data_IF_735139728732
#
_entry.id   IF_735139728732
#
_cell.length_a   1.000
_cell.length_b   1.000
_cell.length_c   1.000
_cell.angle_alpha   90.00
_cell.angle_beta   90.00
_cell.angle_gamma   90.00
#
_symmetry.space_group_name_H-M   'P 1'
#
loop_
_entity.id
_entity.type
_entity.pdbx_description
1 polymer ?
#
# COMPACT_ATOMS: atom_id res chain seq x y z
N UNK A 1 28.77 -45.12 -18.08
CA UNK A 1 28.35 -44.00 -18.88
C UNK A 1 27.17 -43.28 -18.52
N UNK A 2 27.29 -42.21 -17.94
CA UNK A 2 27.10 -41.49 -17.01
C UNK A 2 25.85 -40.71 -17.54
N UNK A 3 24.63 -40.68 -16.50
CA UNK A 3 23.27 -40.12 -16.51
C UNK A 3 23.10 -38.50 -16.58
N UNK A 4 22.93 -37.42 -17.74
CA UNK A 4 23.21 -36.23 -17.82
C UNK A 4 21.92 -35.90 -16.72
N UNK A 5 21.61 -35.63 -15.62
CA UNK A 5 21.00 -34.68 -14.41
C UNK A 5 21.60 -33.72 -14.02
N UNK A 6 21.55 -32.84 -15.07
CA UNK A 6 21.69 -31.39 -14.63
C UNK A 6 20.90 -31.33 -13.00
N UNK A 7 21.62 -30.69 -12.32
CA UNK A 7 21.46 -30.24 -10.64
C UNK A 7 19.73 -29.41 -11.40
N UNK A 8 18.79 -29.56 -11.42
CA UNK A 8 17.80 -28.38 -11.52
C UNK A 8 17.70 -27.71 -9.99
N UNK A 9 17.63 -26.45 -10.02
CA UNK A 9 17.51 -26.08 -8.88
C UNK A 9 15.94 -25.88 -8.10
N UNK A 10 16.07 -25.78 -6.67
CA UNK A 10 14.65 -26.07 -5.91
C UNK A 10 14.10 -25.46 -6.58
N UNK A 11 13.86 -24.20 -7.26
CA UNK A 11 12.44 -23.06 -7.92
C UNK A 11 12.23 -24.05 -8.94
N UNK A 12 13.14 -24.98 -9.67
CA UNK A 12 12.72 -25.29 -10.73
C UNK A 12 11.93 -26.81 -10.71
N UNK A 13 12.35 -27.10 -10.24
CA UNK A 13 11.66 -28.34 -8.91
C UNK A 13 10.05 -28.13 -8.52
N UNK A 14 9.93 -27.21 -7.64
CA UNK A 14 8.72 -26.70 -7.47
C UNK A 14 8.03 -26.48 -8.32
N UNK A 15 8.47 -25.41 -9.06
CA UNK A 15 7.61 -25.05 -10.57
C UNK A 15 6.84 -26.31 -11.71
N UNK A 16 8.08 -27.02 -11.51
CA UNK A 16 7.58 -28.94 -12.27
C UNK A 16 6.78 -29.27 -11.46
N UNK A 17 6.80 -29.46 -10.18
CA UNK A 17 5.43 -29.88 -9.28
C UNK A 17 4.28 -29.16 -9.74
N UNK A 18 4.13 -27.62 -9.30
CA UNK A 18 3.06 -26.93 -9.61
C UNK A 18 2.52 -27.57 -10.81
N UNK A 19 2.92 -27.15 -11.65
CA UNK A 19 3.02 -27.56 -13.10
C UNK A 19 2.03 -28.58 -13.37
N UNK A 20 3.30 -30.32 -13.13
CA UNK A 20 2.42 -31.55 -13.09
C UNK A 20 0.93 -31.33 -12.05
N UNK A 21 0.83 -30.95 -11.07
CA UNK A 21 -0.61 -30.92 -10.17
C UNK A 21 -1.57 -29.92 -10.93
N UNK A 22 -1.11 -28.84 -11.84
CA UNK A 22 -1.98 -27.92 -12.86
C UNK A 22 -2.55 -28.78 -13.74
N UNK A 23 -1.55 -29.32 -14.22
CA UNK A 23 -1.95 -30.36 -15.44
C UNK A 23 -2.81 -31.68 -14.88
N UNK A 24 -2.61 -32.49 -13.53
CA UNK A 24 -3.81 -32.97 -13.08
C UNK A 24 -5.06 -32.89 -12.16
N UNK A 25 -5.05 -31.51 -12.37
CA UNK A 25 -6.38 -30.71 -11.84
C UNK A 25 -6.99 -30.27 -12.65
N UNK A 26 -6.15 -29.40 -13.74
CA UNK A 26 -7.16 -29.61 -15.29
C UNK A 26 -7.59 -30.87 -15.99
N UNK A 27 -6.96 -31.51 -15.95
CA UNK A 27 -7.46 -33.39 -16.41
C UNK A 27 -8.39 -33.73 -15.53
N UNK A 28 -8.30 -33.60 -14.26
CA UNK A 28 -9.24 -33.97 -13.43
C UNK A 28 -11.30 -33.06 -13.49
N UNK A 29 -10.83 -32.01 -14.45
CA UNK A 29 -11.89 -31.03 -14.56
C UNK A 29 -11.78 -30.27 -13.55
N UNK A 30 -13.01 -28.74 -13.48
CA UNK A 30 -13.14 -28.19 -12.66
C UNK A 30 -13.78 -28.38 -11.35
N UNK A 31 -12.44 -28.12 -10.05
CA UNK A 31 -13.13 -28.47 -9.07
C UNK A 31 -14.32 -28.10 -8.67
N UNK A 32 -15.47 -28.22 -9.37
CA UNK A 32 -16.99 -28.22 -8.47
C UNK A 32 -17.02 -28.61 -7.20
N UNK A 33 -16.67 -27.48 -6.53
CA UNK A 33 -16.97 -27.42 -5.37
C UNK A 33 -18.64 -27.31 -4.86
N UNK A 34 -18.83 -28.25 -4.31
CA UNK A 34 -20.61 -28.42 -4.52
C UNK A 34 -20.63 -26.91 -3.38
N UNK A 35 -22.23 -26.65 -3.87
CA UNK A 35 -22.53 -24.91 -3.40
C UNK A 35 -22.96 -25.62 -1.78
N UNK A 36 -23.28 -26.79 -1.41
CA UNK A 36 -23.46 -26.85 0.10
C UNK A 36 -22.38 -27.80 0.74
N UNK A 37 -21.67 -27.77 2.09
CA UNK A 37 -20.38 -28.97 2.37
C UNK A 37 -21.19 -30.06 2.35
N UNK A 38 -22.18 -30.27 2.80
CA UNK A 38 -22.88 -31.44 2.70
C UNK A 38 -22.65 -32.67 1.97
N UNK A 39 -22.67 -31.77 0.54
CA UNK A 39 -22.76 -32.57 -1.18
C UNK A 39 -20.76 -33.02 -1.30
N UNK A 40 -20.36 -32.40 -0.28
CA UNK A 40 -18.70 -32.44 -0.09
C UNK A 40 -18.39 -33.88 -0.21
N UNK A 41 -17.66 -34.48 -1.38
CA UNK A 41 -16.91 -36.15 -1.20
C UNK A 41 -16.09 -36.32 -0.36
N UNK A 42 -16.73 -35.89 0.97
CA UNK A 42 -15.20 -36.10 1.97
C UNK A 42 -15.71 -36.59 3.19
N UNK A 43 -15.19 -36.84 3.72
CA UNK A 43 -14.97 -38.05 5.30
C UNK A 43 -16.11 -37.29 6.03
N UNK A 44 -17.11 -37.83 7.00
CA UNK A 44 -17.75 -37.18 8.09
C UNK A 44 -17.57 -36.27 8.57
N UNK A 45 -15.83 -36.86 9.27
CA UNK A 45 -15.52 -36.18 10.68
C UNK A 45 -14.95 -34.93 9.42
N UNK A 46 -14.02 -34.82 8.45
CA UNK A 46 -14.01 -33.63 7.80
C UNK A 46 -14.64 -32.67 7.30
N UNK A 47 -16.53 -33.09 6.79
CA UNK A 47 -17.63 -32.40 6.84
C UNK A 47 -18.14 -31.70 8.23
N UNK A 48 -17.62 -32.14 8.80
CA UNK A 48 -18.61 -31.85 10.30
C UNK A 48 -17.32 -30.79 11.00
N UNK A 49 -15.98 -30.95 10.63
CA UNK A 49 -14.82 -30.02 10.97
C UNK A 49 -15.32 -28.91 10.35
N UNK A 50 -15.33 -29.14 8.73
CA UNK A 50 -15.49 -27.72 7.81
C UNK A 50 -16.73 -26.82 8.11
N UNK A 51 -18.18 -27.75 8.29
CA UNK A 51 -19.08 -27.07 9.09
C UNK A 51 -19.13 -26.15 10.36
N UNK A 52 -18.63 -26.64 11.30
CA UNK A 52 -18.16 -25.99 12.65
C UNK A 52 -16.93 -24.68 12.39
N UNK A 53 -15.90 -25.10 11.50
CA UNK A 53 -15.18 -24.27 10.83
C UNK A 53 -15.69 -22.88 10.17
N UNK A 54 -17.01 -22.87 9.74
CA UNK A 54 -17.98 -22.16 8.77
C UNK A 54 -18.91 -21.79 9.56
N UNK A 55 -20.06 -22.33 10.67
CA UNK A 55 -20.86 -21.79 11.35
C UNK A 55 -20.19 -21.27 12.47
N UNK A 56 -19.03 -21.36 12.99
CA UNK A 56 -17.92 -21.16 13.87
C UNK A 56 -16.50 -20.52 12.44
N UNK A 57 -17.08 -19.54 11.66
CA UNK A 57 -15.80 -18.93 11.28
C UNK A 57 -15.34 -17.88 11.74
N UNK A 58 -14.17 -19.14 12.20
CA UNK A 58 -13.32 -18.48 13.28
C UNK A 58 -13.04 -17.15 13.14
N UNK A 59 -12.84 -16.23 14.06
CA UNK A 59 -12.71 -14.70 13.66
C UNK A 59 -11.61 -14.37 13.43
N UNK A 60 -10.68 -14.91 12.27
CA UNK A 60 -9.11 -14.79 11.93
C UNK A 60 -8.26 -14.82 13.12
N UNK A 61 -7.83 -16.52 13.37
CA UNK A 61 -6.97 -16.44 14.73
C UNK A 61 -7.59 -16.55 15.71
N UNK A 62 -7.57 -18.07 16.48
CA UNK A 62 -7.99 -18.41 17.54
C UNK A 62 -7.16 -17.83 18.95
N UNK A 63 -6.21 -17.74 18.71
CA UNK A 63 -5.37 -16.99 19.83
C UNK A 63 -4.41 -15.67 18.78
N UNK A 64 -4.52 -14.23 19.84
CA UNK A 64 -2.98 -13.30 19.47
C UNK A 64 -1.77 -14.00 19.77
N UNK A 65 -0.84 -14.22 18.90
CA UNK A 65 0.44 -14.79 18.98
C UNK A 65 0.69 -13.16 20.30
N UNK A 66 1.64 -13.73 21.36
CA UNK A 66 2.20 -12.31 22.05
C UNK A 66 2.76 -11.02 21.39
N UNK A 67 3.53 -11.70 19.94
CA UNK A 67 4.30 -10.56 19.71
C UNK A 67 3.88 -10.69 17.85
N UNK A 68 2.84 -9.79 17.64
CA UNK A 68 2.13 -9.53 16.21
C UNK A 68 3.25 -8.48 15.24
N UNK A 69 3.66 -8.81 14.13
CA UNK A 69 4.48 -7.98 13.83
C UNK A 69 3.51 -7.33 12.48
N UNK A 70 3.53 -6.08 12.68
CA UNK A 70 2.79 -5.27 11.40
C UNK A 70 3.11 -4.56 10.55
N UNK A 71 3.20 -4.28 9.53
CA UNK A 71 3.82 -3.39 8.53
C UNK A 71 3.11 -2.04 8.78
N UNK A 72 3.70 -0.80 8.21
CA UNK A 72 3.89 0.51 7.97
C UNK A 72 2.71 0.30 6.56
N UNK A 73 2.70 -0.53 5.71
CA UNK A 73 1.52 -0.33 4.94
C UNK A 73 0.22 -0.86 4.80
N UNK A 74 0.83 -2.15 5.68
CA UNK A 74 -0.70 -2.75 6.42
C UNK A 74 -1.24 -1.98 7.44
N UNK A 75 -1.04 -1.38 8.12
CA UNK A 75 -1.68 0.24 8.65
C UNK A 75 -2.29 1.51 8.21
N UNK A 76 -1.53 1.57 6.90
CA UNK A 76 -1.98 2.36 6.52
C UNK A 76 -3.24 1.96 5.31
N UNK A 77 -3.31 0.49 4.98
CA UNK A 77 -4.44 0.24 3.68
C UNK A 77 -5.14 -0.26 4.52
N UNK A 78 -5.37 -0.07 6.03
CA UNK A 78 -6.42 -0.60 6.92
C UNK A 78 -7.02 0.76 7.54
N UNK A 79 -6.23 1.90 7.48
CA UNK A 79 -6.93 3.40 7.50
C UNK A 79 -7.43 3.67 6.37
N UNK A 80 -7.18 3.32 5.28
CA UNK A 80 -8.09 3.55 3.68
C UNK A 80 -9.00 3.06 3.88
N UNK A 81 -8.86 1.52 4.10
CA UNK A 81 -10.53 1.19 4.12
C UNK A 81 -10.12 -0.12 5.25
N UNK A 82 -11.08 -0.05 6.49
CA UNK A 82 -11.40 -1.42 7.37
C UNK A 82 -11.21 -3.02 7.05
N UNK A 83 -12.09 -3.19 5.73
CA UNK A 83 -12.43 -4.23 5.57
C UNK A 83 -11.12 -4.68 4.60
N UNK A 84 -10.60 -4.07 3.88
CA UNK A 84 -9.57 -5.05 3.17
C UNK A 84 -7.75 -4.34 3.58
N UNK A 85 -7.56 -4.00 4.40
CA UNK A 85 -6.81 -3.74 5.45
C UNK A 85 -6.62 -5.03 6.81
N UNK A 86 -7.85 -5.25 7.44
CA UNK A 86 -8.05 -6.31 8.22
C UNK A 86 -7.76 -7.40 7.68
N UNK A 87 -9.02 -7.86 6.45
CA UNK A 87 -8.38 -8.85 5.62
C UNK A 87 -6.90 -9.21 5.73
N UNK A 88 -5.97 -8.06 5.23
CA UNK A 88 -4.82 -8.99 5.03
C UNK A 88 -3.73 -8.99 6.06
N UNK A 89 -4.33 -8.21 7.45
CA UNK A 89 -3.48 -8.42 8.40
C UNK A 89 -4.15 -9.75 9.71
N UNK A 90 -5.58 -10.13 9.55
CA UNK A 90 -6.05 -11.06 10.59
C UNK A 90 -6.34 -12.16 9.76
N UNK A 91 -6.67 -12.28 8.28
CA UNK A 91 -7.11 -13.53 7.35
C UNK A 91 -5.05 -13.71 6.86
N UNK A 92 -4.53 -12.74 6.64
CA UNK A 92 -3.08 -12.94 5.73
C UNK A 92 -3.30 -13.12 4.51
N UNK A 93 -4.72 -12.38 3.84
CA UNK A 93 -5.24 -12.41 2.12
C UNK A 93 -4.16 -11.14 1.93
N UNK A 94 -3.71 -11.56 1.00
CA UNK A 94 -2.85 -10.44 0.11
C UNK A 94 -3.60 -10.44 -1.59
N UNK A 95 -3.35 -9.46 -2.12
CA UNK A 95 -3.80 -8.83 -3.47
C UNK A 95 -2.98 -9.16 -4.27
N UNK A 96 -1.72 -10.01 -3.72
CA UNK A 96 -0.72 -10.42 -5.22
C UNK A 96 -0.88 -12.08 -5.21
N UNK A 97 -1.57 -12.60 -4.21
CA UNK A 97 -2.25 -13.95 -4.02
C UNK A 97 -3.51 -14.21 -5.25
N UNK A 98 -4.28 -13.17 -5.98
CA UNK A 98 -4.99 -12.89 -6.55
C UNK A 98 -4.66 -13.05 -8.06
N UNK A 99 -3.65 -12.75 -8.10
CA UNK A 99 -3.00 -12.25 -9.74
C UNK A 99 -2.50 -13.84 -10.25
N UNK A 100 -2.85 -13.78 -11.57
CA UNK A 100 -3.29 -15.24 -12.30
C UNK A 100 -1.54 -15.17 -12.53
N UNK A 101 -1.01 -15.65 -12.45
CA UNK A 101 0.35 -15.89 -12.76
C UNK A 101 0.93 -16.01 -14.24
N UNK A 102 -0.43 -16.79 -15.16
CA UNK A 102 -0.22 -17.61 -15.89
C UNK A 102 0.06 -17.14 -17.16
N UNK A 103 -0.46 -15.37 -17.03
CA UNK A 103 -0.22 -13.99 -18.19
C UNK A 103 0.69 -13.75 -18.69
N UNK A 104 2.23 -14.23 -18.25
CA UNK A 104 3.18 -13.73 -19.15
C UNK A 104 4.10 -14.86 -20.08
N UNK A 105 3.07 -14.78 -21.02
CA UNK A 105 3.42 -15.44 -22.63
C UNK A 105 4.43 -14.64 -23.61
N UNK A 106 3.59 -13.09 -23.20
CA UNK A 106 4.00 -12.34 -24.40
C UNK A 106 5.18 -11.59 -24.06
N UNK A 107 5.91 -10.91 -24.97
CA UNK A 107 6.96 -10.02 -24.81
C UNK A 107 6.35 -8.54 -24.49
N UNK A 108 6.54 -7.84 -23.44
CA UNK A 108 6.13 -6.67 -23.12
C UNK A 108 6.19 -5.45 -23.93
N UNK A 109 5.74 -5.26 -25.03
CA UNK A 109 5.67 -3.43 -25.47
C UNK A 109 5.99 -2.52 -24.89
N UNK A 110 5.30 -2.65 -23.46
CA UNK A 110 5.10 -1.49 -22.65
C UNK A 110 5.54 -1.87 -21.25
N UNK A 111 6.08 -1.07 -20.54
CA UNK A 111 6.01 -1.40 -18.80
C UNK A 111 5.01 -0.79 -18.65
N UNK A 112 4.36 -2.26 -17.18
CA UNK A 112 2.89 -1.86 -16.31
C UNK A 112 2.98 -0.31 -15.84
N UNK A 113 2.10 0.15 -15.39
CA UNK A 113 1.55 1.45 -15.38
C UNK A 113 2.47 1.55 -13.79
N UNK A 114 2.02 0.71 -12.76
CA UNK A 114 2.85 0.99 -11.94
C UNK A 114 4.21 0.73 -11.86
N UNK A 115 4.93 -0.04 -12.47
CA UNK A 115 6.11 -0.16 -12.26
C UNK A 115 6.97 0.51 -13.19
N UNK A 116 6.48 0.66 -14.28
CA UNK A 116 7.32 2.99 -15.00
C UNK A 116 7.12 3.51 -14.29
N UNK A 117 5.80 4.03 -13.36
CA UNK A 117 5.55 5.42 -12.43
C UNK A 117 6.88 4.98 -11.43
N UNK A 118 6.82 3.78 -10.59
CA UNK A 118 7.95 3.64 -9.49
C UNK A 118 9.53 3.62 -10.39
N UNK A 119 9.82 3.36 -11.73
CA UNK A 119 10.89 3.84 -12.49
C UNK A 119 11.07 5.05 -12.21
N UNK A 120 10.61 5.96 -12.78
CA UNK A 120 10.39 7.09 -12.77
C UNK A 120 10.70 7.84 -11.73
N UNK A 121 10.50 7.21 -10.61
CA UNK A 121 10.68 8.33 -9.19
C UNK A 121 12.10 7.62 -8.54
N UNK A 122 12.30 6.50 -9.22
CA UNK A 122 13.42 6.05 -8.60
C UNK A 122 14.79 6.36 -9.24
N UNK A 123 14.56 6.89 -10.64
CA UNK A 123 15.47 7.73 -11.81
C UNK A 123 15.62 8.69 -10.99
N UNK A 124 14.26 9.93 -10.48
CA UNK A 124 14.49 11.15 -10.43
C UNK A 124 15.41 11.77 -9.24
N UNK A 125 15.02 10.44 -7.73
CA UNK A 125 15.75 10.68 -6.90
C UNK A 125 16.93 10.27 -7.24
N UNK A 126 17.71 9.12 -8.25
CA UNK A 126 19.14 8.85 -8.07
C UNK A 126 19.96 9.72 -8.66
N UNK A 127 18.86 10.36 -9.92
CA UNK A 127 19.60 11.91 -10.46
C UNK A 127 19.62 13.05 -9.63
N UNK A 128 19.03 13.05 -9.03
CA UNK A 128 18.84 14.24 -7.85
C UNK A 128 20.14 14.04 -6.67
N UNK A 129 20.12 12.74 -5.95
CA UNK A 129 21.78 12.44 -5.58
C UNK A 129 22.57 12.50 -5.44
N UNK A 130 22.74 11.67 -6.82
CA UNK A 130 24.29 12.00 -7.51
C UNK A 130 24.60 12.82 -8.72
N UNK A 131 23.65 13.65 -8.77
CA UNK A 131 24.23 14.30 -10.67
C UNK A 131 24.51 13.68 -11.35
N UNK A 132 23.76 12.47 -12.07
CA UNK A 132 23.87 11.73 -13.29
C UNK A 132 22.69 12.40 -13.93
N UNK A 133 23.10 12.04 -15.18
CA UNK A 133 21.89 11.70 -16.48
C UNK A 133 20.78 10.94 -16.31
N UNK A 134 20.15 11.56 -16.47
CA UNK A 134 18.75 11.11 -16.56
C UNK A 134 18.04 9.90 -17.59
N UNK A 135 18.77 10.41 -18.37
CA UNK A 135 18.42 9.45 -19.48
C UNK A 135 19.36 8.12 -19.64
N UNK A 136 20.55 8.04 -19.04
CA UNK A 136 21.64 7.24 -18.91
C UNK A 136 20.85 6.50 -18.01
N UNK A 137 20.60 6.86 -16.89
CA UNK A 137 20.09 6.32 -15.39
C UNK A 137 18.57 5.71 -15.43
N UNK A 138 17.80 6.11 -16.38
CA UNK A 138 16.19 4.92 -16.55
C UNK A 138 16.72 3.97 -17.26
N UNK A 139 17.57 4.43 -18.64
CA UNK A 139 17.88 2.76 -19.31
C UNK A 139 18.79 1.94 -18.48
N UNK A 140 19.78 2.46 -17.40
CA UNK A 140 20.37 1.43 -16.66
C UNK A 140 19.32 1.54 -15.44
N UNK A 141 18.40 1.66 -15.00
CA UNK A 141 17.42 1.32 -14.11
C UNK A 141 16.40 0.31 -15.12
N UNK A 142 16.08 0.41 -16.07
CA UNK A 142 15.40 -0.42 -16.75
C UNK A 142 15.71 -1.74 -17.28
N UNK A 143 16.92 -1.73 -17.31
CA UNK A 143 17.73 -3.30 -18.28
C UNK A 143 17.13 -4.15 -17.14
N UNK A 144 17.45 -4.56 -15.63
CA UNK A 144 16.76 -5.53 -14.76
C UNK A 144 15.65 -5.90 -15.03
N UNK A 145 14.63 -4.63 -15.14
CA UNK A 145 12.64 -5.29 -15.70
C UNK A 145 12.97 -5.89 -17.29
N UNK A 146 14.01 -5.40 -18.09
CA UNK A 146 14.21 -6.14 -19.65
C UNK A 146 14.69 -7.17 -19.86
N UNK A 147 15.47 -7.58 -18.23
CA UNK A 147 15.92 -9.15 -18.37
C UNK A 147 14.87 -9.98 -18.12
N UNK A 148 14.30 -9.64 -17.47
CA UNK A 148 12.59 -9.89 -16.86
C UNK A 148 11.67 -9.96 -17.69
N UNK A 149 11.30 -9.30 -18.45
CA UNK A 149 10.71 -9.62 -19.89
C UNK A 149 9.05 -8.79 -19.70
N UNK A 150 9.92 -7.82 -18.49
CA UNK A 150 8.48 -6.83 -17.81
C UNK A 150 8.73 -5.62 -18.13
N UNK A 151 9.53 -5.21 -19.43
CA UNK A 151 9.73 -4.18 -20.20
C UNK A 151 10.27 -4.02 -21.50
N UNK A 152 9.85 -3.49 -22.54
CA UNK A 152 10.11 -3.08 -23.72
C UNK A 152 11.77 -2.66 -24.00
N UNK A 153 12.21 -3.49 -25.18
CA UNK A 153 13.44 -3.35 -25.47
C UNK A 153 13.34 -2.45 -26.90
N UNK A 154 14.45 -1.54 -27.22
CA UNK A 154 15.08 -0.77 -28.44
C UNK A 154 13.70 0.02 -28.37
N UNK A 155 13.24 0.17 -29.92
CA UNK A 155 12.62 1.35 -30.07
C UNK A 155 11.36 1.32 -28.99
N UNK A 156 10.84 0.74 -28.50
CA UNK A 156 9.81 0.68 -27.84
C UNK A 156 9.51 0.88 -26.01
N UNK A 157 11.37 0.95 -25.65
CA UNK A 157 11.98 1.46 -25.01
C UNK A 157 12.32 3.05 -25.22
N UNK A 158 12.71 3.28 -25.71
CA UNK A 158 13.20 4.92 -26.39
C UNK A 158 12.06 5.68 -26.05
N UNK A 159 10.60 5.29 -26.97
CA UNK A 159 9.58 5.52 -27.06
C UNK A 159 8.72 6.17 -25.57
N UNK A 160 9.07 5.06 -24.73
CA UNK A 160 8.42 5.15 -23.13
C UNK A 160 9.73 6.51 -22.66
N UNK A 161 11.34 6.13 -22.90
CA UNK A 161 11.78 7.67 -22.74
C UNK A 161 11.22 8.76 -22.87
N UNK A 162 11.38 8.88 -24.23
CA UNK A 162 10.51 10.03 -24.81
C UNK A 162 9.00 10.52 -24.36
N UNK A 163 8.10 9.58 -23.87
CA UNK A 163 7.22 10.21 -22.86
C UNK A 163 7.00 10.01 -21.62
N UNK A 164 8.11 10.09 -21.06
CA UNK A 164 8.33 10.31 -19.38
C UNK A 164 9.72 11.05 -19.35
N UNK A 165 10.77 11.50 -20.06
CA UNK A 165 12.02 12.04 -19.56
C UNK A 165 11.55 13.32 -19.31
N UNK A 166 10.60 14.16 -19.62
CA UNK A 166 10.73 15.27 -19.69
C UNK A 166 10.11 16.14 -18.46
N UNK A 167 9.46 15.12 -17.71
CA UNK A 167 9.06 14.97 -16.29
C UNK A 167 9.59 14.47 -15.45
N UNK A 168 10.52 13.40 -15.43
CA UNK A 168 11.43 12.53 -14.75
C UNK A 168 12.47 14.26 -14.62
N UNK A 169 13.39 15.07 -15.92
CA UNK A 169 13.94 16.07 -15.92
C UNK A 169 13.31 17.49 -15.24
N UNK A 170 12.08 17.55 -14.96
CA UNK A 170 11.07 18.88 -14.35
C UNK A 170 11.59 18.12 -12.93
N UNK A 171 11.12 16.89 -12.23
CA UNK A 171 11.12 16.54 -10.88
C UNK A 171 12.81 16.73 -10.28
N UNK A 172 14.06 16.08 -11.44
CA UNK A 172 15.13 16.36 -10.89
C UNK A 172 15.79 17.63 -11.00
N UNK A 173 15.32 18.58 -11.75
CA UNK A 173 15.57 20.02 -11.54
C UNK A 173 14.48 20.40 -10.03
N UNK A 174 13.61 20.15 -10.20
CA UNK A 174 13.18 21.08 -8.75
C UNK A 174 13.97 20.10 -7.60
N UNK A 175 14.06 19.01 -7.67
CA UNK A 175 14.67 17.91 -6.29
C UNK A 175 16.07 18.58 -6.42
N UNK A 176 17.07 18.87 -7.24
CA UNK A 176 18.29 19.76 -6.97
C UNK A 176 18.15 21.18 -6.69
N UNK A 177 16.60 22.00 -6.62
CA UNK A 177 16.93 23.02 -6.19
C UNK A 177 16.80 23.28 -5.15
N UNK A 178 16.40 22.26 -4.00
CA UNK A 178 15.66 21.91 -2.49
C UNK A 178 16.91 22.22 -1.96
N UNK A 179 17.13 22.70 -0.56
CA UNK A 179 18.35 22.93 0.03
C UNK A 179 18.70 21.67 0.41
N UNK A 180 17.77 20.62 0.83
CA UNK A 180 17.84 19.50 1.87
C UNK A 180 18.07 18.27 0.72
N UNK A 181 19.02 17.26 1.58
CA UNK A 181 18.88 15.92 0.56
C UNK A 181 17.84 15.37 0.45
N UNK A 182 17.73 14.16 -0.40
CA UNK A 182 16.62 13.15 0.17
C UNK A 182 17.00 12.40 0.75
N UNK A 183 16.43 11.66 1.80
CA UNK A 183 16.42 10.57 2.43
C UNK A 183 15.76 9.50 2.89
N UNK A 184 16.16 8.32 2.70
CA UNK A 184 15.46 7.16 2.79
C UNK A 184 15.19 6.52 4.12
N UNK A 185 14.25 6.49 5.08
CA UNK A 185 14.54 6.13 6.28
C UNK A 185 13.56 4.53 6.38
N UNK A 186 13.84 4.03 6.98
CA UNK A 186 13.28 2.43 7.48
C UNK A 186 12.91 1.99 9.22
N UNK A 187 11.86 1.90 9.46
CA UNK A 187 11.91 0.81 10.73
C UNK A 187 11.90 -0.23 10.32
N UNK A 188 12.72 -0.86 11.42
CA UNK A 188 12.98 -2.46 11.17
C UNK A 188 13.05 -2.95 10.15
N UNK A 189 12.80 -4.42 9.45
CA UNK A 189 13.15 -5.18 8.46
C UNK A 189 11.79 -4.54 7.48
N UNK A 190 12.34 -4.34 6.28
CA UNK A 190 11.49 -4.53 5.45
C UNK A 190 11.30 -5.27 4.81
N UNK A 191 9.38 -5.68 3.95
CA UNK A 191 9.62 -6.67 3.05
C UNK A 191 9.48 -6.30 1.68
N UNK A 192 10.11 -5.02 1.29
CA UNK A 192 9.86 -4.36 -0.25
C UNK A 192 11.55 -4.71 -0.50
N UNK A 193 11.71 -4.75 -1.39
CA UNK A 193 12.87 -4.94 -2.42
C UNK A 193 12.98 -3.56 -3.40
N UNK A 194 13.06 -2.39 -1.90
CA UNK A 194 13.20 -1.25 -2.05
C UNK A 194 14.84 -0.73 -2.16
N UNK A 195 15.18 0.22 -3.00
CA UNK A 195 16.85 0.51 -3.07
C UNK A 195 17.16 0.48 -1.18
N UNK A 196 18.08 0.62 -0.89
CA UNK A 196 18.66 0.65 0.55
C UNK A 196 18.63 1.63 0.92
N UNK A 197 17.94 1.80 2.16
CA UNK A 197 17.79 2.88 3.33
C UNK A 197 18.90 3.20 3.49
N UNK A 198 19.11 5.25 3.76
CA UNK A 198 20.37 5.72 4.34
C UNK A 198 19.96 5.67 5.57
N UNK A 199 19.20 5.52 6.73
CA UNK A 199 19.02 4.90 7.61
C UNK A 199 18.15 4.24 8.25
N UNK A 200 18.24 2.89 9.02
CA UNK A 200 17.24 2.41 9.54
C UNK A 200 17.43 2.31 11.13
N UNK A 201 16.30 2.39 11.52
CA UNK A 201 15.77 2.85 12.74
C UNK A 201 15.12 1.42 13.30
N UNK A 202 15.17 0.95 14.51
CA UNK A 202 14.41 -0.24 15.41
C UNK A 202 12.76 -0.34 14.88
N UNK A 203 12.43 -1.26 15.06
CA UNK A 203 10.95 -1.40 14.68
C UNK A 203 10.09 -1.02 16.32
N UNK A 204 9.38 -0.03 15.95
CA UNK A 204 8.43 0.67 16.54
C UNK A 204 7.75 -0.23 17.69
N UNK A 205 7.69 -0.66 18.97
CA UNK A 205 7.52 -1.01 19.93
C UNK A 205 6.39 -0.90 20.62
N UNK A 206 4.71 -1.55 20.08
CA UNK A 206 4.01 -1.00 21.58
C UNK A 206 3.16 -2.24 21.93
N UNK A 207 2.84 -1.91 23.47
CA UNK A 207 2.48 -2.67 24.12
C UNK A 207 0.83 -2.71 24.59
N UNK A 208 0.11 -3.56 24.64
CA UNK A 208 -1.57 -2.84 25.27
C UNK A 208 -2.34 -4.44 25.42
N UNK A 209 -3.17 -4.28 26.54
CA UNK A 209 -3.99 -5.27 26.57
C UNK A 209 -4.81 -5.60 25.61
N UNK A 210 -5.28 -6.63 25.48
CA UNK A 210 -6.35 -7.19 24.51
C UNK A 210 -7.38 -7.65 25.22
N UNK A 211 -8.87 -8.26 24.83
CA UNK A 211 -9.65 -9.35 25.49
C UNK A 211 -9.02 -10.58 25.37
N UNK A 212 -7.90 -10.72 24.48
CA UNK A 212 -7.23 -12.37 24.73
C UNK A 212 -5.75 -12.09 25.56
N UNK A 213 -5.77 -10.90 26.00
CA UNK A 213 -4.51 -10.91 27.28
C UNK A 213 -3.83 -9.53 26.40
N UNK A 214 -2.42 -9.24 27.25
CA UNK A 214 -1.29 -8.39 26.63
C UNK A 214 -0.71 -8.78 25.30
N UNK A 215 -0.93 -7.49 24.42
CA UNK A 215 -0.03 -8.21 23.00
C UNK A 215 1.22 -7.30 22.97
N UNK A 216 2.10 -7.02 22.67
CA UNK A 216 3.17 -6.69 21.86
C UNK A 216 3.26 -6.93 20.38
N UNK A 217 3.62 -5.16 19.99
CA UNK A 217 2.88 -5.00 18.24
C UNK A 217 4.40 -4.55 17.79
N UNK A 218 4.95 -5.02 16.71
CA UNK A 218 6.37 -4.18 16.17
C UNK A 218 5.67 -3.71 14.79
N UNK A 219 5.88 -2.97 14.93
CA UNK A 219 5.57 -1.84 13.53
C UNK A 219 6.86 -1.33 12.58
N UNK A 220 7.16 -2.04 11.94
CA UNK A 220 8.06 -1.98 10.68
C UNK A 220 7.72 -2.22 9.15
N UNK A 221 8.84 -1.53 8.01
CA UNK A 221 8.64 -0.63 6.66
C UNK A 221 9.41 0.26 6.50
N UNK A 222 9.43 0.80 5.54
CA UNK A 222 9.68 1.50 4.67
C UNK A 222 9.26 2.70 4.77
N UNK A 223 9.40 4.27 5.07
CA UNK A 223 8.91 5.25 4.85
C UNK A 223 8.92 5.82 3.73
N UNK A 224 8.16 6.92 3.51
CA UNK A 224 8.51 7.85 2.59
C UNK A 224 10.01 8.55 2.21
N UNK A 225 10.34 8.65 1.45
CA UNK A 225 11.48 9.00 0.89
C UNK A 225 11.19 10.68 1.37
N UNK A 226 12.03 11.31 1.77
CA UNK A 226 12.15 12.69 2.68
C UNK A 226 12.64 13.94 2.35
N UNK A 227 11.60 14.59 2.23
CA UNK A 227 12.77 15.81 1.54
C UNK A 227 13.06 16.82 3.06
N UNK A 228 14.06 17.27 3.95
CA UNK A 228 13.54 17.43 5.26
C UNK A 228 13.17 17.03 5.83
N UNK A 229 12.19 17.54 6.45
CA UNK A 229 11.02 16.40 7.15
C UNK A 229 9.96 16.57 7.27
N UNK A 230 9.53 16.81 5.77
CA UNK A 230 8.81 16.52 4.89
C UNK A 230 8.54 14.92 4.78
N UNK A 231 7.57 13.93 4.17
CA UNK A 231 7.32 12.72 3.23
C UNK A 231 6.68 13.46 1.83
N UNK A 232 7.99 13.14 0.73
CA UNK A 232 7.85 13.19 -0.42
C UNK A 232 7.17 12.57 -0.83
N UNK A 233 6.27 13.54 -2.60
CA UNK A 233 5.59 12.72 -3.25
C UNK A 233 5.87 13.07 -4.67
N UNK A 234 6.13 12.66 -5.85
CA UNK A 234 6.32 13.19 -7.06
C UNK A 234 4.97 12.45 -7.92
N UNK A 235 4.55 13.61 -8.40
CA UNK A 235 3.41 14.07 -9.16
C UNK A 235 2.78 14.23 -10.29
N UNK A 236 2.16 13.55 -11.07
CA UNK A 236 2.24 13.67 -12.59
C UNK A 236 0.61 14.68 -12.59
N UNK A 237 0.84 15.54 -13.59
CA UNK A 237 -0.46 16.82 -13.83
C UNK A 237 0.35 17.92 -13.39
N UNK A 238 -0.58 18.93 -13.65
CA UNK A 238 -0.34 20.08 -12.34
C UNK A 238 -0.84 20.55 -11.30
N UNK A 239 -0.72 21.10 -10.69
CA UNK A 239 -1.04 21.57 -9.15
C UNK A 239 -2.28 21.83 -8.85
N UNK A 240 -3.21 21.41 -8.16
CA UNK A 240 -4.66 22.06 -8.31
C UNK A 240 -4.87 22.34 -6.75
N UNK A 241 -5.10 23.67 -6.34
CA UNK A 241 -5.06 24.39 -4.82
C UNK A 241 -5.82 23.97 -4.42
N UNK A 242 -7.35 23.34 -4.70
CA UNK A 242 -8.41 22.32 -4.11
C UNK A 242 -7.50 20.80 -4.09
N UNK A 243 -6.71 20.42 -3.63
CA UNK A 243 -6.32 18.73 -3.47
C UNK A 243 -7.26 17.80 -3.47
N UNK A 244 -7.86 17.20 -4.29
CA UNK A 244 -8.68 16.11 -3.89
C UNK A 244 -8.24 15.00 -3.52
N UNK A 245 -9.23 14.40 -3.14
CA UNK A 245 -9.48 13.01 -2.41
C UNK A 245 -7.91 11.54 -2.73
N UNK A 246 -7.82 11.92 -3.95
CA UNK A 246 -6.16 11.06 -4.16
C UNK A 246 -4.97 11.84 -3.99
N UNK A 247 -4.77 13.22 -3.39
CA UNK A 247 -3.62 13.82 -3.34
C UNK A 247 -3.54 13.70 -1.29
N UNK A 248 -5.23 14.46 -1.03
CA UNK A 248 -4.91 13.63 0.68
C UNK A 248 -4.86 12.27 1.06
N UNK A 249 -5.71 11.03 0.69
CA UNK A 249 -5.27 9.77 0.11
C UNK A 249 -3.55 9.73 0.62
N UNK A 250 -2.93 10.32 -0.15
CA UNK A 250 -1.44 9.70 -0.60
C UNK A 250 -0.78 10.71 0.79
N UNK A 251 -1.15 11.76 1.10
CA UNK A 251 -0.89 12.29 2.81
C UNK A 251 -1.27 11.41 4.05
N UNK A 252 -2.31 10.40 3.83
CA UNK A 252 -2.42 9.65 4.95
C UNK A 252 -1.23 9.23 5.37
N UNK A 253 -0.45 8.61 4.21
CA UNK A 253 0.99 7.80 4.74
C UNK A 253 1.70 8.51 5.34
N UNK A 254 1.90 9.91 4.92
CA UNK A 254 3.05 11.08 5.32
C UNK A 254 2.52 11.21 6.95
N UNK A 255 1.39 11.16 7.07
CA UNK A 255 1.01 11.82 8.19
C UNK A 255 1.25 9.89 9.17
N UNK A 256 0.86 8.94 8.87
CA UNK A 256 1.33 7.90 9.58
C UNK A 256 2.87 7.82 9.74
N UNK A 257 3.87 8.53 8.85
CA UNK A 257 4.94 8.46 8.68
C UNK A 257 5.23 9.58 10.46
N UNK A 258 4.64 10.73 10.22
CA UNK A 258 4.71 11.31 11.36
C UNK A 258 4.36 11.15 12.55
N UNK A 259 3.86 10.31 12.40
CA UNK A 259 3.02 9.88 13.84
C UNK A 259 4.48 8.54 14.32
N UNK A 260 4.23 7.64 13.46
CA UNK A 260 5.93 6.46 13.90
C UNK A 260 6.82 7.28 14.19
N UNK A 261 7.89 8.40 13.56
CA UNK A 261 8.67 9.09 13.77
C UNK A 261 8.75 9.50 15.07
N UNK A 262 7.41 10.31 15.70
CA UNK A 262 7.30 11.16 16.63
C UNK A 262 7.36 9.88 17.95
N UNK A 263 6.49 9.46 17.90
CA UNK A 263 6.27 7.63 18.93
C UNK A 263 7.80 7.12 18.86
N UNK A 264 8.90 7.10 17.51
CA UNK A 264 10.04 6.80 17.94
C UNK A 264 11.32 7.45 18.66
N UNK A 265 10.75 8.64 19.30
CA UNK A 265 11.70 9.75 19.83
C UNK A 265 12.14 10.83 19.22
N UNK A 266 11.14 11.16 17.96
CA UNK A 266 11.92 12.73 17.50
C UNK A 266 10.83 13.51 17.12
N UNK A 267 10.19 13.65 18.49
CA UNK A 267 9.13 14.85 19.15
C UNK A 267 9.26 16.15 18.43
N UNK A 268 8.34 17.05 19.03
CA UNK A 268 8.18 18.27 18.52
C UNK A 268 9.19 19.01 17.11
N UNK A 269 9.40 18.26 16.13
CA UNK A 269 9.39 18.58 14.56
C UNK A 269 8.14 18.58 14.13
N UNK A 270 7.95 19.70 14.10
CA UNK A 270 6.69 20.03 12.89
C UNK A 270 7.14 18.91 11.06
N UNK A 271 6.06 18.55 10.55
CA UNK A 271 6.42 17.39 9.35
C UNK A 271 5.22 17.72 8.04
N UNK A 272 5.44 17.36 7.47
CA UNK A 272 4.39 17.55 6.48
C UNK A 272 4.35 16.53 5.18
N UNK A 273 3.47 16.52 4.21
CA UNK A 273 3.69 15.92 3.05
C UNK A 273 3.91 17.22 1.95
N UNK A 274 5.07 16.86 1.21
CA UNK A 274 5.09 18.01 -0.16
C UNK A 274 4.71 16.97 -0.84
N UNK A 275 4.80 17.80 -1.97
CA UNK A 275 4.15 17.09 -3.62
C UNK A 275 4.82 18.18 -4.56
N UNK A 276 5.82 17.17 -5.16
CA UNK A 276 6.02 17.87 -6.53
C UNK A 276 5.16 17.62 -8.04
N UNK A 277 4.60 18.33 -8.68
CA UNK A 277 4.07 18.11 -10.01
C UNK A 277 4.78 18.18 -10.94
N UNK A 278 4.65 17.60 -11.86
CA UNK A 278 5.49 18.04 -12.84
C UNK A 278 4.39 17.43 -14.15
N UNK A 279 3.72 18.22 -14.82
CA UNK A 279 2.67 18.84 -15.98
C UNK A 279 3.14 19.64 -17.42
N UNK A 280 2.40 19.96 -17.99
CA UNK A 280 3.09 20.66 -18.70
C UNK A 280 3.90 21.87 -18.61
N UNK A 281 3.18 22.72 -18.00
CA UNK A 281 3.49 23.83 -17.44
C UNK A 281 4.72 23.82 -16.59
N UNK A 282 5.34 24.91 -16.17
CA UNK A 282 6.12 24.97 -14.72
C UNK A 282 6.41 24.07 -13.50
N UNK A 283 7.01 23.45 -13.02
CA UNK A 283 6.99 22.70 -11.93
C UNK A 283 6.39 23.27 -10.93
N UNK A 284 5.71 22.61 -10.37
CA UNK A 284 4.72 23.03 -8.76
C UNK A 284 5.06 22.35 -8.05
N UNK A 285 4.83 23.21 -6.59
CA UNK A 285 4.74 21.93 -5.57
C UNK A 285 4.04 22.44 -4.69
N UNK A 286 3.26 21.76 -3.93
CA UNK A 286 2.14 22.19 -2.62
C UNK A 286 2.37 21.24 -1.64
N UNK A 287 2.16 21.67 -0.19
CA UNK A 287 2.34 20.93 0.96
C UNK A 287 1.18 20.56 1.88
N UNK A 288 0.51 19.47 2.63
CA UNK A 288 0.35 19.47 3.74
C UNK A 288 1.00 19.81 5.10
N UNK A 289 1.09 20.91 6.33
CA UNK A 289 1.65 20.73 7.67
C UNK A 289 0.59 19.69 8.27
N UNK A 290 1.45 19.15 9.59
CA UNK A 290 0.70 18.54 10.76
C UNK A 290 1.62 19.04 11.93
N UNK A 291 0.87 19.29 12.35
CA UNK A 291 0.96 19.80 14.38
C UNK A 291 1.86 18.86 15.02
N UNK A 292 2.94 19.43 15.63
CA UNK A 292 3.31 18.64 15.98
C UNK A 292 3.19 18.08 17.18
N UNK A 293 3.58 16.58 17.48
CA UNK A 293 2.69 16.11 18.45
C UNK A 293 4.05 15.62 19.71
N UNK A 294 3.86 15.26 20.55
CA UNK A 294 4.43 14.20 21.70
C UNK A 294 4.60 12.96 21.31
N UNK A 295 5.38 12.58 21.70
CA UNK A 295 5.63 10.77 21.66
C UNK A 295 4.90 10.44 22.32
N UNK A 296 4.48 10.67 23.65
CA UNK A 296 2.93 9.72 24.69
C UNK A 296 1.78 9.75 23.73
N UNK A 297 1.46 10.97 23.22
CA UNK A 297 0.32 11.14 21.85
C UNK A 297 -0.02 9.96 21.09
N UNK A 298 1.63 10.24 20.22
CA UNK A 298 1.60 9.50 18.80
C UNK A 298 1.38 7.86 19.22
N UNK A 299 2.20 7.71 20.15
CA UNK A 299 2.12 6.59 21.12
C UNK A 299 0.81 5.80 21.55
N UNK A 300 0.14 6.80 21.93
CA UNK A 300 -1.37 6.09 22.45
C UNK A 300 -2.49 6.21 20.95
N UNK A 301 -2.16 7.01 19.82
CA UNK A 301 -2.97 6.90 18.94
C UNK A 301 -2.42 5.54 18.42
N UNK A 302 -1.22 5.77 18.17
CA UNK A 302 -1.03 4.42 17.04
C UNK A 302 -1.62 2.68 17.85
N UNK A 303 -1.04 2.99 19.35
CA UNK A 303 -2.04 1.97 20.07
C UNK A 303 -3.61 1.39 20.06
N UNK A 304 -4.01 2.55 19.67
CA UNK A 304 -5.62 3.11 19.52
C UNK A 304 -6.00 1.95 18.15
N UNK A 305 -5.56 2.49 16.98
CA UNK A 305 -5.54 1.76 15.71
C UNK A 305 -5.04 0.87 15.87
N UNK A 306 -4.04 -0.28 16.36
CA UNK A 306 -3.46 -1.36 16.30
C UNK A 306 -5.06 -2.22 16.98
N UNK A 307 -4.95 -1.67 18.33
CA UNK A 307 -5.77 -2.31 18.97
C UNK A 307 -7.32 -2.55 18.39
N UNK A 308 -7.81 -1.48 17.40
CA UNK A 308 -8.79 -1.63 16.93
C UNK A 308 -8.93 -2.15 15.58
N UNK A 309 -7.80 -2.41 14.70
CA UNK A 309 -7.19 -3.59 13.43
C UNK A 309 -7.40 -4.83 14.18
N UNK A 310 -6.57 -4.89 15.14
CA UNK A 310 -6.69 -6.49 15.65
C UNK A 310 -8.28 -7.01 16.49
N UNK A 311 -8.85 -6.22 16.95
CA UNK A 311 -10.00 -6.37 17.82
C UNK A 311 -11.33 -6.09 17.20
N UNK A 312 -11.20 -4.96 16.40
CA UNK A 312 -12.70 -4.60 15.79
C UNK A 312 -13.57 -5.11 15.12
N UNK A 313 -14.48 -5.01 14.51
CA UNK A 313 -15.45 -5.74 13.62
C UNK A 313 -14.84 -4.50 12.09
N UNK A 314 -14.43 -5.48 11.40
CA UNK A 314 -13.99 -4.67 9.76
C UNK A 314 -15.24 -4.92 9.32
N UNK A 315 -15.87 -6.04 8.89
CA UNK A 315 -16.94 -6.33 7.57
C UNK A 315 -17.59 -5.46 7.39
N UNK A 316 -16.89 -3.89 7.17
CA UNK A 316 -17.63 -2.71 6.82
C UNK A 316 -16.84 -2.32 5.71
N UNK A 317 -17.81 -1.94 4.48
CA UNK A 317 -17.79 -1.13 3.46
C UNK A 317 -17.11 0.77 3.32
N UNK A 318 -15.67 0.99 4.01
CA UNK A 318 -15.89 2.47 4.11
C UNK A 318 -14.52 3.23 3.47
N UNK A 319 -14.58 3.05 2.21
CA UNK A 319 -13.62 3.09 1.20
C UNK A 319 -13.47 5.26 2.23
N UNK A 320 -12.14 5.24 2.23
CA UNK A 320 -11.26 6.55 2.44
C UNK A 320 -11.90 7.58 1.45
N UNK A 321 -11.38 7.35 0.03
CA UNK A 321 -11.80 8.53 -0.98
C UNK A 321 -13.17 8.88 -0.56
N UNK A 322 -14.81 8.14 -0.29
CA UNK A 322 -15.82 8.58 0.13
C UNK A 322 -16.05 9.74 1.29
N UNK A 323 -15.06 8.97 2.29
CA UNK A 323 -14.33 9.98 3.42
C UNK A 323 -13.69 11.30 3.20
N UNK A 324 -13.25 11.15 2.66
CA UNK A 324 -12.05 12.46 1.97
C UNK A 324 -13.00 13.35 1.64
N UNK A 325 -14.12 12.87 0.75
CA UNK A 325 -15.17 13.96 -0.24
C UNK A 325 -16.32 14.45 0.45
N UNK A 326 -16.98 13.29 1.91
CA UNK A 326 -17.91 14.02 2.88
C UNK A 326 -17.55 14.54 3.78
N UNK A 327 -16.05 15.14 4.15
CA UNK A 327 -15.74 15.07 5.72
C UNK A 327 -16.23 16.84 5.62
N UNK A 328 -15.86 17.93 4.52
CA UNK A 328 -15.60 18.87 4.34
C UNK A 328 -17.46 19.49 4.64
N UNK A 329 -18.34 18.53 4.16
CA UNK A 329 -19.96 19.01 4.55
C UNK A 329 -20.04 18.51 6.03
N UNK A 330 -18.96 18.10 6.81
CA UNK A 330 -19.61 16.91 8.21
C UNK A 330 -21.15 16.00 7.90
N UNK A 331 -20.98 15.46 6.57
CA UNK A 331 -21.90 14.94 6.20
C UNK A 331 -21.45 13.19 5.71
N UNK A 332 -21.69 12.25 6.21
CA UNK A 332 -21.61 10.79 5.27
C UNK A 332 -22.58 10.12 6.29
N UNK A 333 -22.94 9.47 5.41
CA UNK A 333 -23.87 8.29 5.31
C UNK A 333 -23.89 7.25 4.86
N UNK A 334 -24.57 5.90 5.36
CA UNK A 334 -24.31 5.13 4.75
C UNK A 334 -25.03 4.71 3.18
N UNK A 335 -25.94 5.91 2.88
CA UNK A 335 -26.70 6.34 1.43
C UNK A 335 -25.46 6.55 0.80
N UNK A 336 -24.56 7.42 1.30
CA UNK A 336 -23.61 8.42 0.17
C UNK A 336 -22.37 7.64 0.09
N UNK A 337 -22.38 6.14 1.05
CA UNK A 337 -21.20 5.19 0.66
C UNK A 337 -21.77 4.53 -0.36
N UNK A 338 -23.28 4.17 -0.46
CA UNK A 338 -23.38 3.06 -1.58
C UNK A 338 -23.67 3.82 -3.06
N UNK A 339 -24.01 5.54 -2.60
CA UNK A 339 -23.78 6.21 -3.92
C UNK A 339 -22.58 5.99 -5.12
N UNK A 340 -21.80 6.56 -3.57
CA UNK A 340 -20.05 6.95 -4.02
C UNK A 340 -19.75 4.97 -5.06
N UNK A 341 -19.98 4.37 -4.31
CA UNK A 341 -19.35 2.67 -5.10
C UNK A 341 -20.04 2.67 -6.18
N UNK A 342 -21.64 3.45 -6.81
CA UNK A 342 -22.38 3.52 -8.13
C UNK A 342 -21.67 4.31 -9.37
N UNK A 343 -21.51 5.21 -8.28
CA UNK A 343 -20.58 6.54 -9.17
C UNK A 343 -19.25 5.92 -9.91
N UNK A 344 -18.10 5.38 -8.57
CA UNK A 344 -16.89 5.05 -9.07
C UNK A 344 -16.97 3.96 -9.19
N UNK A 345 -17.79 2.79 -9.45
CA UNK A 345 -17.68 1.35 -10.12
C UNK A 345 -16.82 0.74 -11.12
N UNK A 346 -16.42 1.95 -12.08
CA UNK A 346 -16.27 2.28 -13.16
C UNK A 346 -14.82 2.29 -13.18
N UNK A 347 -14.60 3.31 -12.28
CA UNK A 347 -13.10 4.20 -12.29
C UNK A 347 -12.42 3.44 -11.32
N UNK A 348 -12.88 3.03 -10.58
CA UNK A 348 -11.73 1.96 -9.25
C UNK A 348 -11.72 2.73 -8.07
N UNK A 349 -11.61 2.78 -7.14
CA UNK A 349 -11.14 3.12 -5.96
C UNK A 349 -10.32 1.72 -4.78
N UNK A 350 -9.81 2.09 -4.22
CA UNK A 350 -8.70 1.40 -3.53
C UNK A 350 -9.09 0.11 -3.48
N UNK A 351 -10.56 0.23 -2.32
CA UNK A 351 -11.17 -1.05 -1.95
C UNK A 351 -11.24 -2.01 -2.75
N UNK A 352 -11.57 -1.61 -4.25
CA UNK A 352 -11.85 -2.54 -5.08
C UNK A 352 -10.95 -3.53 -5.63
N UNK A 353 -8.96 -2.79 -5.71
CA UNK A 353 -8.31 -3.47 -6.02
C UNK A 353 -7.80 -4.18 -4.63
N UNK A 354 -8.39 -4.28 -3.32
CA UNK A 354 -8.07 -5.25 -2.45
C UNK A 354 -8.41 -6.39 -2.45
N UNK A 355 -7.30 -7.18 -1.39
CA UNK A 355 -7.85 -8.76 -1.43
C UNK A 355 -9.27 -9.53 -0.82
N UNK A 356 -10.17 -8.31 -1.18
CA UNK A 356 -11.49 -9.12 -0.84
C UNK A 356 -12.52 -8.50 -1.83
N UNK A 357 -13.05 -9.44 -2.38
CA UNK A 357 -13.79 -9.54 -4.02
C UNK A 357 -14.91 -9.37 -3.35
N UNK A 358 -15.39 -7.88 -4.37
CA UNK A 358 -16.76 -6.99 -3.86
C UNK A 358 -16.87 -7.09 -2.65
N UNK A 359 -16.33 -5.56 -2.72
CA UNK A 359 -16.42 -4.99 -1.20
C UNK A 359 -17.86 -4.52 -0.96
N UNK A 360 -18.65 -4.25 -2.12
CA UNK A 360 -19.75 -3.16 -1.70
C UNK A 360 -21.01 -4.67 -1.19
N UNK A 361 -20.64 -5.69 -1.11
CA UNK A 361 -21.59 -6.65 -0.73
C UNK A 361 -21.81 -6.47 0.97
N UNK A 362 -20.53 -5.64 1.46
CA UNK A 362 -20.59 -5.60 2.99
C UNK A 362 -21.18 -4.04 3.36
N UNK A 363 -22.06 -4.48 4.50
CA UNK A 363 -22.96 -3.48 4.88
C UNK A 363 -21.91 -1.97 5.42
N UNK A 364 -22.49 -0.85 4.80
CA UNK A 364 -21.27 0.13 5.43
C UNK A 364 -21.99 0.41 7.07
N UNK A 365 -20.76 0.65 7.95
CA UNK A 365 -21.20 1.12 9.43
C UNK A 365 -22.43 2.02 9.67
N UNK A 366 -22.67 1.50 10.89
CA UNK A 366 -24.16 2.50 11.31
C UNK A 366 -24.02 3.69 11.44
N UNK A 367 -23.02 4.85 12.08
CA UNK A 367 -22.32 5.27 12.00
C UNK A 367 -21.11 6.00 11.11
N UNK A 368 -21.16 6.01 9.76
CA UNK A 368 -19.84 6.54 9.18
C UNK A 368 -19.00 7.73 9.16
N UNK A 369 -19.54 8.48 9.70
CA UNK A 369 -18.67 9.93 10.08
C UNK A 369 -18.27 9.49 11.49
N UNK A 370 -18.67 8.77 12.44
CA UNK A 370 -18.14 8.88 13.95
C UNK A 370 -16.93 7.73 13.68
N UNK A 371 -17.37 6.75 12.84
CA UNK A 371 -16.10 5.83 12.93
C UNK A 371 -15.03 6.58 11.85
N UNK A 372 -15.43 7.40 11.16
CA UNK A 372 -14.57 8.07 10.32
C UNK A 372 -13.60 9.13 11.25
N UNK A 373 -14.62 9.74 11.92
CA UNK A 373 -13.90 10.88 12.91
C UNK A 373 -13.04 10.16 14.02
N UNK A 374 -12.88 8.86 14.44
CA UNK A 374 -12.56 8.00 15.68
C UNK A 374 -11.27 7.76 14.98
N UNK A 375 -11.08 7.25 13.41
CA UNK A 375 -9.95 7.20 13.06
C UNK A 375 -9.03 7.89 12.16
N UNK A 376 -9.64 8.66 11.65
CA UNK A 376 -9.12 9.81 10.80
C UNK A 376 -9.38 11.28 11.29
N UNK A 377 -9.83 11.60 12.52
CA UNK A 377 -10.25 13.33 12.46
C UNK A 377 -9.30 13.69 12.10
N UNK A 378 -8.38 13.63 13.21
CA UNK A 378 -6.77 14.29 13.37
C UNK A 378 -6.26 14.87 12.06
N UNK A 379 -6.07 13.51 11.08
CA UNK A 379 -5.53 13.60 9.82
C UNK A 379 -6.17 14.86 9.10
N UNK A 380 -7.80 14.74 8.80
CA UNK A 380 -9.03 15.12 8.33
C UNK A 380 -9.07 16.63 8.56
N UNK A 381 -8.54 17.09 9.77
CA UNK A 381 -8.59 18.26 10.46
C UNK A 381 -7.23 18.75 9.97
N UNK A 382 -5.98 18.39 9.97
CA UNK A 382 -4.49 18.75 9.24
C UNK A 382 -4.71 18.61 7.92
N UNK A 383 -5.55 18.41 7.10
CA UNK A 383 -5.64 18.14 6.14
C UNK A 383 -6.60 19.01 5.13
N UNK A 384 -7.68 19.66 5.67
CA UNK A 384 -8.50 20.65 5.19
C UNK A 384 -7.78 21.81 4.58
N UNK A 385 -6.58 22.22 4.41
CA UNK A 385 -5.72 22.85 3.30
C UNK A 385 -5.25 22.59 2.42
N UNK A 386 -4.30 22.59 1.33
CA UNK A 386 -3.51 21.99 1.08
C UNK A 386 -2.56 23.52 0.24
N UNK A 387 -1.68 23.75 1.25
CA UNK A 387 -0.50 25.00 0.29
C UNK A 387 0.41 25.20 -0.22
N UNK A 388 0.29 25.67 -1.55
CA UNK A 388 1.04 26.36 -2.45
C UNK A 388 2.20 26.85 -2.04
N UNK A 389 3.70 26.41 -3.02
CA UNK A 389 5.12 25.86 -2.15
C UNK A 389 5.55 25.01 -1.86
N UNK A 390 6.96 24.91 -1.61
CA UNK A 390 8.10 23.72 -1.26
C UNK A 390 7.79 22.88 0.34
N UNK A 391 8.47 22.90 0.82
CA UNK A 391 8.42 22.44 2.17
C UNK A 391 7.15 22.80 3.31
N UNK A 392 6.82 22.47 4.19
CA UNK A 392 5.62 23.01 4.82
C UNK A 392 6.46 23.69 6.33
#
# INVERSE_FOLDING_TARGET
MESPLRTCSVPAIEEARALRLGRDLRAAGPLELPPFLDDLPAPPELRTLLQEALDHPGTGRTELPNIVRISLTDLTRWLECPLTGAAAVRLGLRSEDLEDRDRIEEEAFQTAFLESHRLQQEVAFACASEDTDPENTFFRQLAPLQRQGRAPHGLFAEAEWKACGPRIEAWVGTLRSQPHPIRRLRLGSARSRRAAADETLPPLRLEFATAQGAVRVELAGDLKERLGEAALFLERGAFQPKAGAKTRKRALRAFVDHLVLTASGREGIERGACFFFAGEDTPQAGHYAFQALSRDQAQARLAEWLRELLEGDHALFLPIEAVLEGWEEQRLTAEDLRAFHLDHAREGYSTVWGPVPDPARFPPPPDPLDLARRRLGEFLEQTGTFHAGGLP
#
